data_IF_276030626093
#
_entry.id   IF_276030626093
#
_cell.length_a   1.000
_cell.length_b   1.000
_cell.length_c   1.000
_cell.angle_alpha   90.00
_cell.angle_beta   90.00
_cell.angle_gamma   90.00
#
_symmetry.space_group_name_H-M   'P 1'
#
loop_
_entity.id
_entity.type
_entity.pdbx_description
1 polymer ?
#
# COMPACT_ATOMS: atom_id res chain seq x y z
N UNK A 1 -23.84 4.34 12.38
CA UNK A 1 -22.78 4.50 12.75
C UNK A 1 -21.82 3.47 11.55
N UNK A 2 -22.40 3.64 10.24
CA UNK A 2 -21.36 2.49 9.00
C UNK A 2 -21.08 3.60 8.02
N UNK A 3 -21.80 5.09 8.31
CA UNK A 3 -21.50 6.20 7.12
C UNK A 3 -20.01 6.85 7.80
N UNK A 4 -19.46 6.93 8.94
CA UNK A 4 -18.23 7.17 9.07
C UNK A 4 -16.96 6.12 8.98
N UNK A 5 -17.33 4.90 8.72
CA UNK A 5 -16.32 4.26 8.36
C UNK A 5 -16.18 4.14 6.97
N UNK A 6 -16.95 4.39 6.26
CA UNK A 6 -17.07 4.56 5.07
C UNK A 6 -16.30 5.51 4.25
N UNK A 7 -16.27 6.93 4.76
CA UNK A 7 -15.73 7.70 4.51
C UNK A 7 -14.31 8.01 5.04
N UNK A 8 -14.01 7.56 6.38
CA UNK A 8 -12.76 7.07 6.43
C UNK A 8 -11.85 6.48 5.59
N UNK A 9 -12.15 5.48 5.36
CA UNK A 9 -11.36 4.81 4.34
C UNK A 9 -11.33 5.63 2.87
N UNK A 10 -12.06 5.58 2.52
CA UNK A 10 -12.13 6.26 1.41
C UNK A 10 -11.07 8.00 1.16
N UNK A 11 -11.22 8.34 2.52
CA UNK A 11 -9.99 10.39 2.59
C UNK A 11 -8.78 9.16 2.67
N UNK A 12 -8.63 8.06 3.51
CA UNK A 12 -7.23 7.52 3.38
C UNK A 12 -6.67 6.31 2.35
N UNK A 13 -7.79 6.12 1.20
CA UNK A 13 -7.23 6.11 0.43
C UNK A 13 -7.11 6.82 -0.57
N UNK A 14 -7.07 7.85 -0.30
CA UNK A 14 -7.23 9.20 -1.57
C UNK A 14 -5.86 9.37 -0.82
N UNK A 15 -5.49 9.86 0.41
CA UNK A 15 -4.36 10.29 0.98
C UNK A 15 -2.75 9.19 0.44
N UNK A 16 -3.65 8.10 0.79
CA UNK A 16 -2.33 7.23 0.53
C UNK A 16 -2.17 7.34 -1.12
N UNK A 17 -2.96 7.54 -1.99
CA UNK A 17 -3.06 7.84 -3.12
C UNK A 17 -2.13 9.17 -3.86
N UNK A 18 -2.07 9.86 -2.80
CA UNK A 18 -1.69 11.19 -2.73
C UNK A 18 0.00 11.17 -2.17
N UNK A 19 0.42 10.12 -1.19
CA UNK A 19 1.20 9.94 -0.42
C UNK A 19 2.53 9.21 -1.39
N UNK A 20 2.11 8.14 -1.92
CA UNK A 20 2.41 7.09 -2.53
C UNK A 20 2.78 7.61 -4.22
N UNK A 21 3.98 7.29 -4.61
CA UNK A 21 3.75 7.66 -5.90
C UNK A 21 3.23 6.64 -6.93
N UNK A 22 3.36 7.08 -8.09
CA UNK A 22 2.38 6.16 -9.27
C UNK A 22 2.98 4.78 -9.45
N UNK A 23 4.14 4.29 -8.87
CA UNK A 23 4.99 3.10 -9.25
C UNK A 23 4.65 2.39 -7.66
N UNK A 24 4.15 2.44 -6.43
CA UNK A 24 4.39 2.37 -5.18
C UNK A 24 2.83 2.23 -5.07
N UNK A 25 1.76 2.65 -5.34
CA UNK A 25 0.68 2.45 -5.62
C UNK A 25 0.21 1.20 -6.12
N UNK A 26 0.82 1.32 -7.48
CA UNK A 26 0.77 0.60 -8.52
C UNK A 26 1.23 -0.98 -7.61
N UNK A 27 2.19 -1.25 -6.80
CA UNK A 27 2.56 -2.15 -6.11
C UNK A 27 2.02 -2.78 -5.04
N UNK A 28 1.30 -1.64 -4.40
CA UNK A 28 0.53 -1.85 -3.40
C UNK A 28 -1.19 -2.23 -3.59
N UNK A 29 -1.61 -1.83 -4.82
CA UNK A 29 -2.44 -2.35 -5.62
C UNK A 29 -2.48 -3.92 -5.85
N UNK A 30 -1.50 -3.85 -6.53
CA UNK A 30 -1.01 -6.10 -6.77
C UNK A 30 -1.25 -6.46 -5.28
N UNK A 31 -0.41 -5.97 -4.12
CA UNK A 31 -0.43 -6.52 -3.30
C UNK A 31 -1.85 -6.90 -1.70
N UNK A 32 -2.55 -5.37 -2.40
CA UNK A 32 -3.71 -5.74 -1.76
C UNK A 32 -4.95 -6.99 -2.43
N UNK A 33 -4.32 -6.91 -3.86
CA UNK A 33 -5.41 -8.51 -4.66
C UNK A 33 -4.45 -9.77 -3.80
N UNK A 34 -3.81 -9.19 -3.19
CA UNK A 34 -2.84 -10.73 -3.15
C UNK A 34 -1.97 -11.27 -4.04
N UNK A 35 -1.63 -10.98 -4.80
CA UNK A 35 -0.56 -11.24 -5.98
C UNK A 35 0.61 -11.47 -4.91
N UNK A 36 1.52 -11.99 -5.61
CA UNK A 36 2.88 -12.37 -5.09
C UNK A 36 3.93 -11.44 -5.43
N UNK A 37 4.76 -11.45 -4.89
CA UNK A 37 5.90 -9.98 -5.43
C UNK A 37 6.39 -10.66 -7.01
N UNK A 38 6.69 -11.93 -7.24
CA UNK A 38 6.90 -12.02 -8.75
C UNK A 38 5.85 -11.59 -9.44
N UNK A 39 4.81 -12.27 -9.18
CA UNK A 39 3.58 -11.60 -10.17
C UNK A 39 3.95 -10.07 -10.59
N UNK A 40 3.67 -9.50 -9.31
CA UNK A 40 3.53 -7.94 -9.42
C UNK A 40 5.04 -7.15 -9.95
N UNK A 41 5.91 -7.78 -9.67
CA UNK A 41 7.28 -7.15 -10.56
C UNK A 41 7.10 -7.46 -12.30
N UNK A 42 6.21 -8.82 -12.52
CA UNK A 42 6.28 -9.03 -14.01
C UNK A 42 5.44 -8.39 -14.68
N UNK A 43 4.36 -7.71 -13.63
CA UNK A 43 2.96 -6.92 -14.41
C UNK A 43 3.48 -5.85 -14.75
N UNK A 44 4.52 -5.34 -13.77
CA UNK A 44 5.11 -3.74 -13.63
C UNK A 44 6.10 -3.66 -14.18
N UNK A 45 6.83 -4.85 -14.80
CA UNK A 45 8.06 -4.95 -15.59
C UNK A 45 9.63 -4.55 -14.82
N UNK A 46 9.50 -4.61 -13.65
CA UNK A 46 10.38 -4.47 -12.55
C UNK A 46 10.99 -5.68 -11.57
N UNK A 47 11.87 -5.77 -11.13
CA UNK A 47 12.38 -6.43 -9.96
C UNK A 47 11.89 -6.96 -8.88
N UNK A 48 12.09 -7.56 -8.51
CA UNK A 48 10.91 -8.78 -7.51
C UNK A 48 11.77 -7.37 -6.14
N UNK A 49 13.18 -7.43 -6.28
CA UNK A 49 13.61 -6.69 -5.53
C UNK A 49 13.10 -5.33 -5.52
N UNK A 50 12.62 -4.19 -6.33
CA UNK A 50 12.57 -3.10 -6.59
C UNK A 50 10.39 -3.23 -5.95
N UNK A 51 10.11 -4.04 -6.34
CA UNK A 51 8.77 -4.17 -5.52
C UNK A 51 8.98 -4.29 -3.77
N UNK A 52 9.79 -5.33 -3.16
CA UNK A 52 10.11 -4.98 -1.45
C UNK A 52 10.70 -4.08 -1.32
N UNK A 53 11.86 -3.30 -2.14
CA UNK A 53 11.89 -1.32 -2.01
C UNK A 53 11.04 -0.62 -2.02
N UNK A 54 9.74 -0.81 -2.70
CA UNK A 54 8.35 0.28 -2.65
C UNK A 54 7.97 -0.57 -1.76
N UNK A 55 7.38 -1.76 -1.11
CA UNK A 55 6.70 -2.19 0.11
C UNK A 55 7.29 -1.46 0.98
N UNK A 56 8.80 -1.54 1.13
CA UNK A 56 9.51 -0.72 2.61
C UNK A 56 9.08 0.86 2.51
N UNK A 57 9.29 1.49 1.85
CA UNK A 57 9.05 2.84 1.32
C UNK A 57 7.91 2.94 2.17
N UNK A 58 6.67 2.31 1.40
CA UNK A 58 5.30 2.09 1.71
C UNK A 58 4.86 2.31 2.77
N UNK A 59 5.32 1.25 3.91
CA UNK A 59 5.74 1.05 5.26
C UNK A 59 6.08 1.96 5.61
N UNK A 60 6.97 2.57 5.54
CA UNK A 60 8.09 3.73 6.09
C UNK A 60 6.53 4.68 6.29
N UNK A 61 6.62 5.04 4.83
CA UNK A 61 5.69 6.21 4.84
C UNK A 61 4.22 6.21 5.34
N UNK A 62 3.31 4.83 6.05
CA UNK A 62 2.27 4.77 6.52
C UNK A 62 2.82 4.66 8.24
N UNK A 63 3.66 4.19 8.41
CA UNK A 63 4.22 4.71 9.56
C UNK A 63 4.62 5.98 10.17
N UNK A 64 5.47 6.70 9.11
CA UNK A 64 5.35 7.81 9.61
C UNK A 64 3.97 8.68 9.73
N UNK A 65 3.21 8.78 9.12
CA UNK A 65 1.40 8.99 9.02
C UNK A 65 1.19 8.91 10.22
N UNK A 66 0.18 9.62 11.27
CA UNK A 66 0.13 9.61 12.45
C UNK A 66 -1.64 8.46 12.54
N UNK A 67 -2.00 7.90 11.15
CA UNK A 67 -3.07 6.71 11.24
C UNK A 67 -2.20 5.91 11.32
N UNK A 68 -3.00 5.01 12.46
CA UNK A 68 -2.74 3.68 12.58
C UNK A 68 -3.59 3.42 12.26
N UNK A 69 -2.75 2.24 10.58
CA UNK A 69 -4.16 1.42 9.71
C UNK A 69 -4.19 0.47 10.23
N UNK A 70 -5.36 -0.41 10.99
CA UNK A 70 -5.96 -1.28 11.81
C UNK A 70 -5.50 -2.67 11.07
N UNK A 71 -5.21 -2.67 9.75
CA UNK A 71 -4.78 -3.81 9.17
C UNK A 71 -3.52 -4.17 8.34
N UNK A 72 -2.57 -3.69 8.99
CA UNK A 72 -1.20 -3.75 8.54
C UNK A 72 -0.08 -4.15 9.75
N UNK A 73 -0.84 -4.03 10.87
CA UNK A 73 0.21 -4.77 11.93
C UNK A 73 -0.16 -6.59 12.21
N UNK A 74 1.16 -6.64 11.96
CA UNK A 74 1.20 -8.16 12.49
C UNK A 74 0.96 -8.87 10.89
N UNK A 75 2.11 -8.96 10.29
CA UNK A 75 2.79 -10.23 9.74
C UNK A 75 3.88 -10.57 10.77
N UNK A 76 4.09 -10.97 12.19
CA UNK A 76 4.83 -11.68 12.79
C UNK A 76 4.23 -13.07 13.32
#
# INVERSE_FOLDING_TARGET
ELVLRREDNRRLCDMLRRLLSDFEWRVLSGYQVGKSYREIASELQCKTKSVDNALTRIKRKISETPYIWPGVTDCN
#
